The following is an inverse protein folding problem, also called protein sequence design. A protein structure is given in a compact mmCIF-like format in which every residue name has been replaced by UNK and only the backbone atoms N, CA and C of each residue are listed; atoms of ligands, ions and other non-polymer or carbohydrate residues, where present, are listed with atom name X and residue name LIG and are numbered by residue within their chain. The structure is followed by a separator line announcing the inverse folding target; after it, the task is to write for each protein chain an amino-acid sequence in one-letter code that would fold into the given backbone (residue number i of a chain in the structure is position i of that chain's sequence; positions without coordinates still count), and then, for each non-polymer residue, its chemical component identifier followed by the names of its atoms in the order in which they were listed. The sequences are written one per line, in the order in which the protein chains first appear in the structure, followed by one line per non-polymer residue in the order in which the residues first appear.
data_IF_940812670261
#
_entry.id   IF_940812670261
#
_cell.length_a   1.000
_cell.length_b   1.000
_cell.length_c   1.000
_cell.angle_alpha   90.00
_cell.angle_beta   90.00
_cell.angle_gamma   90.00
#
_symmetry.space_group_name_H-M   'P 1'
#
loop_
_entity.id
_entity.type
_entity.pdbx_description
1 polymer ?
#
# COMPACT_ATOMS: atom_id res chain seq x y z
N UNK A 1 -16.34 -24.41 9.18
CA UNK A 1 -16.90 -23.47 10.14
C UNK A 1 -18.42 -23.32 9.73
N UNK A 2 -19.44 -24.06 9.22
CA UNK A 2 -20.94 -24.16 8.41
C UNK A 2 -21.40 -23.23 8.87
N UNK A 3 -21.69 -22.76 10.54
CA UNK A 3 -21.86 -21.69 10.70
C UNK A 3 -21.53 -20.85 11.10
N UNK A 4 -20.60 -20.19 10.91
CA UNK A 4 -19.21 -19.04 10.30
C UNK A 4 -20.20 -18.24 9.29
N UNK A 5 -19.93 -19.88 8.20
CA UNK A 5 -20.15 -19.45 6.71
C UNK A 5 -21.67 -19.02 6.40
N UNK A 6 -22.83 -19.18 7.59
CA UNK A 6 -24.03 -18.85 7.44
C UNK A 6 -24.83 -17.78 8.56
N UNK A 7 -23.62 -17.53 9.17
CA UNK A 7 -23.66 -16.31 9.96
C UNK A 7 -23.54 -14.90 9.06
N UNK A 8 -22.06 -15.13 8.33
CA UNK A 8 -21.76 -14.18 7.15
C UNK A 8 -22.88 -14.41 6.01
N UNK A 9 -24.33 -15.04 5.60
CA UNK A 9 -24.83 -15.50 4.46
C UNK A 9 -23.96 -15.61 3.44
N UNK A 10 -22.81 -16.81 3.84
CA UNK A 10 -22.14 -17.10 2.40
C UNK A 10 -23.15 -18.24 1.87
N UNK A 11 -23.63 -17.85 0.28
CA UNK A 11 -24.11 -18.58 -0.32
C UNK A 11 -23.83 -20.87 -0.43
N UNK A 12 -24.82 -21.49 0.43
CA UNK A 12 -24.30 -22.73 0.32
C UNK A 12 -24.09 -23.15 -0.49
N UNK A 13 -24.20 -22.78 -2.10
CA UNK A 13 -23.91 -23.35 -3.61
C UNK A 13 -22.28 -22.88 -3.69
N UNK A 14 -21.95 -22.00 -2.56
CA UNK A 14 -20.47 -21.74 -2.14
C UNK A 14 -19.28 -22.68 -1.29
N UNK A 15 -19.39 -23.64 -1.67
CA UNK A 15 -18.90 -24.95 -0.59
C UNK A 15 -17.42 -25.03 -0.42
N UNK A 16 -16.77 -23.82 -1.75
CA UNK A 16 -15.50 -24.38 -1.23
C UNK A 16 -14.81 -23.44 -0.17
N UNK A 17 -13.65 -24.59 0.24
CA UNK A 17 -12.66 -24.03 1.28
C UNK A 17 -12.72 -22.65 1.18
N UNK A 18 -12.65 -21.80 2.32
CA UNK A 18 -12.09 -20.36 2.18
C UNK A 18 -10.74 -20.26 2.21
N UNK A 19 -10.26 -19.66 1.74
CA UNK A 19 -8.53 -19.30 1.50
C UNK A 19 -8.36 -17.63 1.68
N UNK A 20 -7.04 -17.58 2.32
CA UNK A 20 -7.39 -15.83 2.55
C UNK A 20 -6.44 -15.38 0.82
N UNK A 21 -5.84 -16.02 0.32
CA UNK A 21 -4.86 -15.63 -1.18
C UNK A 21 -5.43 -16.66 -2.47
N UNK A 22 -5.89 -16.22 -3.69
CA UNK A 22 -6.50 -17.22 -4.53
C UNK A 22 -4.97 -17.14 -5.68
N UNK A 23 -4.10 -18.44 -5.59
CA UNK A 23 -3.09 -18.48 -6.81
C UNK A 23 -3.67 -18.72 -7.70
N UNK A 24 -5.09 -19.23 -8.28
CA UNK A 24 -5.08 -18.90 -9.53
C UNK A 24 -5.50 -17.47 -10.37
N UNK A 25 -5.65 -16.51 -9.39
CA UNK A 25 -6.19 -15.00 -9.28
C UNK A 25 -4.86 -14.50 -9.67
N UNK A 26 -4.04 -14.78 -8.91
CA UNK A 26 -2.70 -14.15 -8.76
C UNK A 26 -1.56 -14.53 -9.92
N UNK A 27 -1.80 -16.14 -10.33
CA UNK A 27 -0.96 -16.04 -11.86
C UNK A 27 -1.89 -15.80 -13.31
N UNK A 28 -2.92 -15.13 -12.56
CA UNK A 28 -3.56 -14.54 -14.22
C UNK A 28 -3.66 -13.51 -14.19
N UNK A 29 -3.34 -12.97 -13.14
CA UNK A 29 -3.38 -10.75 -13.05
C UNK A 29 -2.08 -10.46 -14.04
N UNK A 30 -2.11 -9.62 -14.69
CA UNK A 30 -1.10 -8.75 -15.17
C UNK A 30 -0.69 -7.55 -14.74
N UNK A 31 -0.24 -6.59 -14.33
CA UNK A 31 -0.08 -5.37 -13.95
C UNK A 31 -0.19 -4.43 -15.19
N UNK A 32 -0.46 -3.28 -14.91
CA UNK A 32 -1.06 -2.03 -15.87
C UNK A 32 -0.34 -1.09 -15.76
N UNK A 33 -0.52 -0.77 -14.44
CA UNK A 33 0.42 0.25 -14.01
C UNK A 33 1.91 -0.03 -13.62
N UNK A 34 3.40 0.66 -14.08
CA UNK A 34 4.45 0.23 -12.86
C UNK A 34 4.49 1.49 -11.78
N UNK A 35 3.81 2.51 -12.31
CA UNK A 35 3.97 3.71 -11.35
C UNK A 35 2.48 4.15 -11.09
N UNK A 36 2.76 4.87 -9.69
CA UNK A 36 1.33 5.75 -8.93
C UNK A 36 1.16 6.81 -9.09
N UNK A 37 2.72 7.75 -9.20
CA UNK A 37 2.61 8.80 -8.67
C UNK A 37 1.68 10.18 -9.96
N UNK A 38 1.06 9.83 -10.60
CA UNK A 38 0.45 10.94 -11.61
C UNK A 38 -0.95 10.59 -10.94
N UNK A 39 -1.46 9.27 -10.80
CA UNK A 39 -3.01 9.22 -9.81
C UNK A 39 -2.77 9.69 -8.50
N UNK A 40 -1.51 9.93 -8.05
CA UNK A 40 -1.29 10.77 -6.63
C UNK A 40 -1.72 12.22 -6.97
N UNK A 41 -0.47 12.55 -7.48
CA UNK A 41 -0.45 14.01 -8.15
C UNK A 41 -2.36 14.47 -8.83
N UNK A 42 -2.87 13.44 -9.14
CA UNK A 42 -4.37 14.04 -9.47
C UNK A 42 -5.46 14.01 -8.31
N UNK A 43 -5.23 12.99 -7.32
CA UNK A 43 -6.08 13.32 -6.09
C UNK A 43 -5.32 14.80 -5.06
N UNK A 44 -3.98 15.27 -5.10
CA UNK A 44 -3.56 15.45 -4.32
C UNK A 44 -3.93 17.09 -5.15
N UNK A 45 -4.08 17.36 -6.18
CA UNK A 45 -4.48 18.35 -6.90
C UNK A 45 -6.38 18.84 -6.96
N UNK A 46 -6.89 17.40 -6.73
CA UNK A 46 -7.86 17.71 -6.43
C UNK A 46 -8.36 18.15 -4.93
N UNK A 47 -7.47 18.09 -3.73
CA UNK A 47 -7.09 18.91 -2.59
C UNK A 47 -8.16 17.48 -1.84
N UNK A 48 -7.47 16.19 -1.87
CA UNK A 48 -7.91 15.03 -0.97
C UNK A 48 -6.58 14.97 -0.54
N UNK A 49 -6.60 15.02 1.01
CA UNK A 49 -5.96 14.32 1.97
C UNK A 49 -5.55 13.30 1.34
N UNK A 50 -4.21 12.22 1.63
CA UNK A 50 -3.61 11.54 1.25
C UNK A 50 -2.56 10.95 2.53
N UNK A 51 -2.37 10.19 3.02
CA UNK A 51 -1.30 9.22 3.89
C UNK A 51 -1.02 8.29 3.34
N UNK A 52 0.30 8.20 3.19
CA UNK A 52 1.52 6.78 3.30
C UNK A 52 1.54 6.59 4.12
N UNK A 53 1.59 4.96 4.53
CA UNK A 53 1.78 4.65 5.63
C UNK A 53 2.86 3.43 5.18
N UNK A 54 3.91 3.15 5.82
CA UNK A 54 4.50 1.58 5.66
C UNK A 54 4.99 1.22 7.05
N UNK A 55 5.14 -0.29 7.25
CA UNK A 55 5.85 -0.50 8.59
C UNK A 55 7.53 -0.70 8.62
N UNK A 56 8.50 -0.57 9.59
CA UNK A 56 9.50 -0.27 9.00
C UNK A 56 10.40 -2.10 9.14
N UNK A 57 9.39 -2.93 9.61
CA UNK A 57 9.91 -3.96 9.20
C UNK A 57 9.61 -4.93 8.52
N UNK A 58 8.95 -4.16 7.23
CA UNK A 58 8.28 -5.07 5.91
C UNK A 58 9.58 -5.09 4.77
N UNK A 59 9.68 -6.24 4.03
CA UNK A 59 10.62 -5.75 3.58
C UNK A 59 10.37 -6.28 1.54
N UNK A 60 9.22 -6.43 1.82
CA UNK A 60 7.91 -6.26 0.71
C UNK A 60 7.58 -4.78 0.25
N UNK A 61 7.09 -3.89 1.09
CA UNK A 61 6.69 -2.93 0.61
C UNK A 61 6.88 -1.94 1.60
N UNK A 62 8.55 -1.87 1.64
CA UNK A 62 9.21 -1.51 2.83
C UNK A 62 9.36 0.36 3.12
N UNK A 63 9.89 0.87 4.18
CA UNK A 63 9.82 2.78 4.53
C UNK A 63 10.43 2.84 3.56
N UNK A 64 11.55 2.59 2.81
CA UNK A 64 12.80 3.37 2.13
C UNK A 64 11.92 3.25 1.31
N UNK A 65 11.17 2.77 0.34
CA UNK A 65 10.22 2.68 -1.23
C UNK A 65 9.22 3.59 -1.00
N UNK A 66 8.98 3.28 0.20
CA UNK A 66 7.55 4.30 0.64
C UNK A 66 8.31 6.24 0.74
N UNK A 67 9.23 6.44 1.58
CA UNK A 67 9.81 7.46 1.19
C UNK A 67 10.01 7.95 0.18
N UNK A 68 11.22 7.26 -0.83
CA UNK A 68 11.22 7.76 -1.66
C UNK A 68 10.79 8.23 -2.83
N UNK A 69 9.34 7.16 -2.88
CA UNK A 69 8.21 7.34 -3.53
C UNK A 69 7.40 8.65 -3.49
N UNK A 70 7.25 9.17 -1.80
CA UNK A 70 6.80 10.63 -1.39
C UNK A 70 7.81 11.35 -1.52
N UNK A 71 9.08 11.38 -2.06
CA UNK A 71 9.96 12.61 -2.26
C UNK A 71 9.83 12.57 -3.92
N UNK A 72 9.62 11.64 -4.16
CA UNK A 72 9.33 11.71 -5.92
C UNK A 72 8.22 12.75 -6.51
N UNK A 73 7.04 12.51 -5.42
CA UNK A 73 6.00 13.81 -5.46
C UNK A 73 6.27 14.51 -5.94
N UNK A 74 7.25 15.37 -5.51
CA UNK A 74 7.82 16.82 -5.39
C UNK A 74 6.98 18.13 -4.72
N UNK A 75 6.29 17.55 -3.52
CA UNK A 75 5.77 18.37 -3.17
C UNK A 75 6.44 19.22 -1.89
N UNK A 76 6.26 20.00 -1.23
CA UNK A 76 6.76 21.03 -0.09
C UNK A 76 6.94 20.32 1.22
N UNK A 77 7.83 19.65 1.75
CA UNK A 77 7.39 19.18 3.30
C UNK A 77 7.55 20.26 3.93
N UNK A 78 6.01 20.38 4.62
CA UNK A 78 5.95 21.39 5.75
C UNK A 78 6.48 21.18 7.20
N UNK A 79 7.11 19.96 7.61
CA UNK A 79 7.89 19.31 8.38
C UNK A 79 9.13 19.82 8.12
N UNK A 80 10.10 20.46 9.10
CA UNK A 80 11.26 21.17 9.25
C UNK A 80 12.71 20.09 8.66
N UNK A 81 12.90 20.16 7.36
CA UNK A 81 13.51 19.15 6.92
C UNK A 81 14.87 18.79 7.54
N UNK A 82 15.52 19.76 8.68
CA UNK A 82 16.78 19.77 9.29
C UNK A 82 16.49 18.78 10.61
N UNK A 83 15.48 18.12 11.28
CA UNK A 83 15.31 16.99 11.78
C UNK A 83 14.88 15.43 11.73
N UNK A 84 14.22 15.36 10.10
CA UNK A 84 14.06 14.24 9.54
C UNK A 84 15.54 13.82 8.78
N UNK A 85 16.49 15.10 8.18
CA UNK A 85 17.80 14.48 7.40
C UNK A 85 18.84 13.95 8.56
N UNK A 86 19.27 14.25 9.82
CA UNK A 86 19.80 13.96 10.51
C UNK A 86 20.01 12.35 11.24
N UNK A 87 18.69 11.59 11.01
CA UNK A 87 18.57 10.46 11.37
C UNK A 87 18.97 9.64 9.93
N UNK A 88 19.35 9.88 9.11
CA UNK A 88 19.26 8.75 8.29
C UNK A 88 20.85 9.11 7.00
N UNK A 89 21.87 9.79 7.82
CA UNK A 89 22.82 10.45 7.13
C UNK A 89 23.83 10.06 8.20
N UNK A 90 24.22 9.47 9.11
CA UNK A 90 25.06 8.30 9.95
C UNK A 90 24.95 7.09 10.17
N UNK A 91 26.03 6.50 9.93
CA UNK A 91 26.18 5.29 9.48
C UNK A 91 25.47 4.18 8.23
N UNK A 92 26.91 4.70 6.97
CA UNK A 92 27.90 3.90 6.86
C UNK A 92 28.67 4.79 6.24
#
# INVERSE_FOLDING_TARGET
MPDVKKALHIPPILNNKWEVCSSNHFNKYTPIYEEMANFIKTILNANIRVIFYNGDLDMRCNMLMGQRFTEQLGYKCLINSYLVRRNFQSRV
#
